data_IF_891077547095
#
_entry.id   IF_891077547095
#
_cell.length_a   1.000
_cell.length_b   1.000
_cell.length_c   1.000
_cell.angle_alpha   90.00
_cell.angle_beta   90.00
_cell.angle_gamma   90.00
#
_symmetry.space_group_name_H-M   'P 1'
#
loop_
_entity.id
_entity.type
_entity.pdbx_description
1 polymer ?
#
# COMPACT_ATOMS: atom_id res chain seq x y z
N UNK A 1 0.25 11.14 12.01
CA UNK A 1 -0.99 11.61 11.88
C UNK A 1 -1.24 11.30 10.18
N UNK A 2 -1.96 10.41 9.79
CA UNK A 2 -2.04 10.11 8.17
C UNK A 2 -2.81 11.05 7.56
N UNK A 3 -3.56 12.23 8.23
CA UNK A 3 -4.94 12.53 8.09
C UNK A 3 -4.82 13.87 6.44
N UNK A 4 -3.46 13.59 5.74
CA UNK A 4 -2.93 13.90 4.58
C UNK A 4 -4.01 13.37 3.46
N UNK A 5 -4.29 11.62 3.27
CA UNK A 5 -4.44 10.77 2.53
C UNK A 5 -5.29 10.47 2.23
N UNK A 6 -6.46 10.91 3.25
CA UNK A 6 -8.35 10.56 3.89
C UNK A 6 -8.70 11.40 2.42
N UNK A 7 -8.13 12.22 2.27
CA UNK A 7 -9.00 13.76 0.92
C UNK A 7 -8.36 13.22 -0.40
N UNK A 8 -7.32 12.55 -0.72
CA UNK A 8 -6.44 12.74 -1.66
C UNK A 8 -7.68 11.58 -2.86
N UNK A 9 -8.00 12.68 -3.92
CA UNK A 9 -8.72 12.37 -4.92
C UNK A 9 -8.28 11.01 -6.25
N UNK A 10 -6.80 11.28 -6.12
CA UNK A 10 -6.12 10.41 -7.29
C UNK A 10 -5.99 9.31 -7.00
N UNK A 11 -5.46 8.43 -7.90
CA UNK A 11 -4.73 7.01 -7.76
C UNK A 11 -3.32 7.16 -7.13
N UNK A 12 -2.90 5.80 -6.64
CA UNK A 12 -2.06 5.69 -5.97
C UNK A 12 -1.33 4.98 -7.12
N UNK A 13 0.32 4.59 -7.10
CA UNK A 13 1.16 3.54 -6.77
C UNK A 13 1.81 3.27 -5.66
N UNK A 14 1.97 2.01 -5.24
CA UNK A 14 2.80 1.86 -4.61
C UNK A 14 3.53 0.87 -4.64
N UNK A 15 5.17 1.24 -4.82
CA UNK A 15 6.32 0.46 -4.96
C UNK A 15 7.23 0.15 -4.44
N UNK A 16 7.20 -1.35 -4.09
CA UNK A 16 8.07 -1.96 -3.12
C UNK A 16 9.17 -2.81 -3.34
N UNK A 17 10.80 -2.11 -3.50
CA UNK A 17 11.28 -2.94 -3.04
C UNK A 17 11.66 -4.51 -2.41
N UNK A 18 11.65 -5.66 -3.09
CA UNK A 18 11.88 -6.89 -1.86
C UNK A 18 12.86 -7.64 -2.44
N UNK A 19 13.80 -7.83 -1.68
CA UNK A 19 14.78 -8.81 -2.41
C UNK A 19 14.93 -9.63 -0.52
N UNK A 20 15.18 -10.62 -0.87
CA UNK A 20 15.03 -11.57 0.47
C UNK A 20 13.85 -11.65 1.34
N UNK A 21 12.72 -10.83 0.87
CA UNK A 21 10.95 -10.77 1.65
C UNK A 21 10.42 -12.20 1.64
N UNK A 22 10.72 -13.05 1.30
CA UNK A 22 9.79 -13.68 1.74
C UNK A 22 9.05 -14.54 3.06
N UNK A 23 9.41 -13.96 3.78
CA UNK A 23 8.92 -14.31 5.36
C UNK A 23 7.87 -12.92 5.59
N UNK A 24 8.10 -12.10 5.44
CA UNK A 24 7.22 -10.81 5.42
C UNK A 24 6.72 -10.04 4.51
N UNK A 25 6.76 -10.69 3.09
CA UNK A 25 5.97 -9.95 1.45
C UNK A 25 4.55 -9.97 1.99
N UNK A 26 4.37 -11.27 2.47
CA UNK A 26 2.82 -11.11 2.47
C UNK A 26 2.28 -10.55 3.55
N UNK A 27 2.63 -10.58 4.57
CA UNK A 27 2.59 -9.55 6.00
C UNK A 27 2.22 -8.20 5.08
N UNK A 28 3.34 -7.82 4.56
CA UNK A 28 3.73 -6.45 3.97
C UNK A 28 2.32 -5.77 2.98
N UNK A 29 2.40 -7.10 2.43
CA UNK A 29 1.02 -6.59 1.16
C UNK A 29 -0.10 -6.21 1.59
N UNK A 30 -0.36 -7.59 2.82
CA UNK A 30 -1.80 -7.76 3.53
C UNK A 30 -2.05 -6.21 4.34
N UNK A 31 -1.01 -5.71 5.05
CA UNK A 31 -1.31 -4.41 6.13
C UNK A 31 -1.13 -3.57 4.64
N UNK A 32 -0.46 -3.22 4.07
CA UNK A 32 -1.49 -2.59 3.12
C UNK A 32 -2.30 -2.13 2.23
N UNK A 33 -2.84 -3.22 2.16
CA UNK A 33 -4.15 -3.42 1.19
C UNK A 33 -4.99 -3.07 2.41
N UNK A 34 -5.08 -3.65 3.48
CA UNK A 34 -6.16 -2.90 4.61
C UNK A 34 -5.76 -1.44 4.71
N UNK A 35 -4.65 -0.88 5.15
CA UNK A 35 -4.80 0.85 4.89
C UNK A 35 -5.44 1.79 3.64
N UNK A 36 -4.92 1.30 2.41
CA UNK A 36 -5.61 1.87 1.28
C UNK A 36 -6.93 1.62 0.96
N UNK A 37 -7.33 0.44 1.90
CA UNK A 37 -9.05 0.31 1.90
C UNK A 37 -10.32 1.18 2.24
N UNK A 38 -8.74 1.15 4.04
CA UNK A 38 -9.02 2.03 4.93
C UNK A 38 -9.72 3.51 4.51
N UNK A 39 -8.98 4.19 4.01
CA UNK A 39 -8.62 5.58 3.33
C UNK A 39 -9.51 5.82 2.11
N UNK A 40 -10.13 4.60 1.24
CA UNK A 40 -11.11 4.39 0.05
C UNK A 40 -10.48 5.14 -1.36
N UNK A 41 -9.37 5.11 -1.44
CA UNK A 41 -8.51 5.30 -2.77
C UNK A 41 -8.35 4.31 -3.81
N UNK A 42 -8.42 4.36 -4.69
CA UNK A 42 -7.64 3.63 -5.60
C UNK A 42 -6.37 3.54 -5.42
N UNK A 43 -5.98 2.19 -5.74
CA UNK A 43 -4.46 2.08 -5.50
C UNK A 43 -4.12 0.93 -6.51
N UNK A 44 -2.76 0.77 -6.84
CA UNK A 44 -1.92 -1.01 -7.28
C UNK A 44 -0.47 -0.84 -6.63
N UNK A 45 -0.55 -2.07 -6.05
CA UNK A 45 0.76 -2.31 -5.64
C UNK A 45 1.78 -3.34 -6.44
N UNK A 46 3.13 -2.46 -6.83
CA UNK A 46 3.88 -2.82 -7.45
C UNK A 46 5.00 -3.55 -6.84
N UNK A 47 5.47 -4.66 -7.11
CA UNK A 47 6.62 -4.86 -5.70
C UNK A 47 7.83 -5.44 -6.85
N UNK A 48 8.62 -4.82 -7.07
CA UNK A 48 10.53 -4.85 -7.48
C UNK A 48 11.26 -5.72 -6.48
#
# INVERSE_FOLDING_TARGET
>A
RFNKLENFKGKISVIIPAYNESDNISNTIEETIKVFEEIGNKYEIIIV
#
